data_IF_478631467088
#
_entry.id   IF_478631467088
#
_cell.length_a   1.000
_cell.length_b   1.000
_cell.length_c   1.000
_cell.angle_alpha   90.00
_cell.angle_beta   90.00
_cell.angle_gamma   90.00
#
_symmetry.space_group_name_H-M   'P 1'
#
loop_
_entity.id
_entity.type
_entity.pdbx_description
1 polymer ?
#
# COMPACT_ATOMS: atom_id res chain seq x y z
N UNK A 1 9.81 -10.45 -22.39
CA UNK A 1 10.15 -10.60 -20.49
C UNK A 1 9.76 -9.49 -20.37
N UNK A 2 8.41 -8.47 -19.64
CA UNK A 2 8.50 -7.80 -19.51
C UNK A 2 9.64 -7.01 -18.07
N UNK A 3 10.29 -6.05 -18.38
CA UNK A 3 10.95 -5.29 -17.91
C UNK A 3 10.71 -5.30 -16.14
N UNK A 4 11.11 -5.54 -14.97
CA UNK A 4 10.56 -5.31 -13.69
C UNK A 4 10.23 -3.33 -13.37
N UNK A 5 11.50 -2.76 -13.87
CA UNK A 5 11.60 -1.67 -13.81
C UNK A 5 11.16 -0.74 -15.14
N UNK A 6 10.49 -0.69 -15.81
CA UNK A 6 9.84 -0.67 -16.59
C UNK A 6 9.04 0.28 -16.77
N UNK A 7 9.15 2.02 -16.80
CA UNK A 7 8.02 2.68 -17.39
C UNK A 7 6.33 2.17 -17.87
N UNK A 8 5.36 1.75 -17.35
CA UNK A 8 4.49 1.31 -17.91
C UNK A 8 3.80 2.92 -18.81
N UNK A 9 3.56 2.95 -19.62
CA UNK A 9 3.38 4.05 -20.07
C UNK A 9 1.68 3.83 -20.47
N UNK A 10 0.66 4.39 -19.60
CA UNK A 10 -0.65 4.54 -19.17
C UNK A 10 -1.20 5.83 -19.21
N UNK A 11 -2.64 5.96 -19.94
CA UNK A 11 -3.25 7.35 -19.67
C UNK A 11 -4.56 7.06 -18.86
N UNK A 12 -3.86 6.27 -17.69
CA UNK A 12 -5.09 6.89 -16.08
C UNK A 12 -5.10 8.05 -15.43
N UNK A 13 -6.99 8.24 -15.10
CA UNK A 13 -6.67 9.50 -13.98
C UNK A 13 -5.26 9.70 -13.24
N UNK A 14 -4.51 8.34 -12.63
CA UNK A 14 -3.47 9.04 -12.06
C UNK A 14 -2.44 9.74 -12.63
N UNK A 15 -2.30 9.07 -13.79
CA UNK A 15 -0.89 9.10 -15.01
C UNK A 15 -1.16 10.61 -14.98
N UNK A 16 -2.01 11.37 -15.52
CA UNK A 16 -2.85 12.86 -15.59
C UNK A 16 -2.53 13.96 -14.65
N UNK A 17 -2.81 13.32 -13.42
CA UNK A 17 -2.64 14.40 -12.13
C UNK A 17 -1.29 14.43 -11.95
N UNK A 18 -1.09 16.14 -11.37
CA UNK A 18 0.27 16.98 -11.26
C UNK A 18 0.93 16.08 -10.39
N UNK A 19 2.18 15.94 -11.08
CA UNK A 19 3.13 15.15 -9.83
C UNK A 19 3.05 15.58 -8.31
N UNK A 20 3.43 16.91 -7.97
CA UNK A 20 3.09 17.14 -7.03
C UNK A 20 1.85 16.75 -5.72
N UNK A 21 0.59 16.53 -6.77
CA UNK A 21 -0.46 16.16 -6.32
C UNK A 21 -0.73 14.49 -5.58
N UNK A 22 0.40 13.87 -6.65
CA UNK A 22 0.03 12.38 -6.95
C UNK A 22 1.13 12.33 -5.20
N UNK A 23 2.22 12.93 -5.34
CA UNK A 23 3.56 12.78 -3.81
C UNK A 23 2.40 13.13 -2.54
N UNK A 24 2.17 13.97 -2.61
CA UNK A 24 1.56 14.57 -1.68
C UNK A 24 -0.11 14.14 -0.97
N UNK A 25 -0.54 13.13 -1.84
CA UNK A 25 -1.68 12.67 -1.49
C UNK A 25 -0.74 10.69 -1.06
N UNK A 26 0.20 10.52 -1.49
CA UNK A 26 0.18 8.76 -1.03
C UNK A 26 1.18 9.23 0.30
N UNK A 27 1.86 10.59 0.65
CA UNK A 27 2.78 11.35 1.64
C UNK A 27 1.81 11.16 3.14
N UNK A 28 0.62 11.85 2.79
CA UNK A 28 -0.65 11.81 3.20
C UNK A 28 -1.08 10.43 3.55
N UNK A 29 -1.20 9.80 2.69
CA UNK A 29 -1.39 7.96 3.20
C UNK A 29 -0.71 7.68 4.20
N UNK A 30 0.70 7.30 4.09
CA UNK A 30 1.58 7.33 4.96
C UNK A 30 1.13 7.38 6.27
N UNK A 31 1.48 8.64 6.07
CA UNK A 31 1.07 9.29 7.79
C UNK A 31 -0.29 8.90 8.64
N UNK A 32 -0.91 9.08 7.63
CA UNK A 32 -2.45 9.13 8.13
C UNK A 32 -2.28 7.62 8.94
N UNK A 33 -1.71 6.34 8.05
CA UNK A 33 -1.57 5.36 8.12
C UNK A 33 -0.83 4.48 9.40
N UNK A 34 0.31 5.49 9.24
CA UNK A 34 1.59 5.26 10.59
C UNK A 34 1.04 6.00 12.28
N UNK A 35 0.09 7.02 12.07
CA UNK A 35 -0.39 7.86 13.38
C UNK A 35 -1.42 7.56 13.51
N UNK A 36 -2.40 6.90 13.28
CA UNK A 36 -3.41 5.92 13.51
C UNK A 36 -3.71 4.16 13.93
N UNK A 37 -4.47 3.92 14.73
CA UNK A 37 -4.67 2.92 15.72
C UNK A 37 -6.24 2.32 15.03
N UNK A 38 -7.30 3.23 14.87
CA UNK A 38 -8.60 3.19 14.24
C UNK A 38 -8.87 2.72 13.22
N UNK A 39 -9.35 1.14 13.26
CA UNK A 39 -9.69 0.20 12.27
C UNK A 39 -10.53 0.76 11.34
N UNK A 40 -11.42 1.46 11.34
CA UNK A 40 -12.65 2.57 10.56
C UNK A 40 -11.16 3.11 9.49
N UNK A 41 -10.84 4.47 10.11
CA UNK A 41 -9.90 5.48 9.69
C UNK A 41 -8.81 4.01 8.50
N UNK A 42 -8.07 3.41 8.99
CA UNK A 42 -7.14 2.30 7.94
C UNK A 42 -7.97 1.70 7.14
N UNK A 43 -9.29 1.13 7.70
CA UNK A 43 -10.01 0.21 6.68
C UNK A 43 -10.58 1.61 5.40
N UNK A 44 -11.06 2.61 5.84
CA UNK A 44 -11.27 3.55 4.88
C UNK A 44 -10.23 4.01 3.65
N UNK A 45 -9.12 4.19 4.33
CA UNK A 45 -7.80 4.69 3.78
C UNK A 45 -7.30 3.40 2.77
N UNK A 46 -7.75 1.61 3.21
CA UNK A 46 -7.77 0.20 2.26
C UNK A 46 -8.50 1.29 1.15
N UNK A 47 -9.70 1.28 1.28
CA UNK A 47 -11.13 1.13 0.57
C UNK A 47 -10.70 2.27 -0.62
N UNK A 48 -10.51 3.22 -0.29
CA UNK A 48 -9.95 4.69 -0.56
C UNK A 48 -8.91 3.92 -2.18
N UNK A 49 -7.46 3.64 -1.59
CA UNK A 49 -6.61 2.84 -2.77
C UNK A 49 -7.15 1.68 -3.92
N UNK A 50 -8.24 1.47 -2.77
CA UNK A 50 -8.75 -0.04 -3.98
C UNK A 50 -9.83 0.97 -4.87
N UNK A 51 -10.38 1.45 -4.73
CA UNK A 51 -11.36 2.68 -5.35
C UNK A 51 -10.43 2.95 -6.92
N UNK A 52 -9.72 4.07 -5.96
CA UNK A 52 -8.63 4.47 -7.11
C UNK A 52 -8.47 3.53 -7.93
N UNK A 53 -7.58 2.47 -7.43
CA UNK A 53 -6.74 1.82 -8.37
C UNK A 53 -7.73 1.29 -9.26
N UNK A 54 -9.04 0.46 -9.16
CA UNK A 54 -9.72 0.32 -9.74
C UNK A 54 -10.15 1.55 -11.28
N UNK A 55 -10.10 2.51 -10.62
CA UNK A 55 -10.84 3.87 -11.73
C UNK A 55 -9.84 3.81 -12.53
N UNK A 56 -8.29 3.74 -11.80
CA UNK A 56 -7.49 4.26 -12.73
C UNK A 56 -6.60 2.79 -13.09
N UNK A 57 -7.24 1.59 -13.55
CA UNK A 57 -6.83 0.37 -14.03
C UNK A 57 -5.59 0.12 -13.85
N UNK A 58 -5.05 0.00 -12.37
CA UNK A 58 -4.04 -0.80 -11.73
C UNK A 58 -4.50 -1.49 -10.80
N UNK A 59 -5.24 -2.34 -10.69
CA UNK A 59 -6.32 -3.06 -9.65
C UNK A 59 -4.99 -4.52 -9.63
N UNK A 60 -5.10 -5.28 -10.91
CA UNK A 60 -3.81 -6.16 -11.05
C UNK A 60 -2.46 -5.96 -10.47
N UNK A 61 -2.05 -4.61 -10.38
CA UNK A 61 -0.44 -4.49 -10.27
C UNK A 61 -0.92 -4.41 -8.54
N UNK A 62 -2.17 -3.99 -7.97
CA UNK A 62 -2.14 -3.61 -6.81
C UNK A 62 -2.39 -5.06 -6.37
N UNK A 63 -3.23 -6.02 -6.72
CA UNK A 63 -3.25 -7.59 -6.06
C UNK A 63 -2.11 -7.95 -6.12
N UNK A 64 -1.09 -7.71 -7.21
CA UNK A 64 0.23 -8.72 -7.06
C UNK A 64 1.44 -8.09 -6.16
N UNK A 65 0.89 -6.83 -5.73
CA UNK A 65 1.99 -6.42 -4.70
C UNK A 65 1.27 -7.23 -3.44
N UNK A 66 0.27 -7.21 -3.25
CA UNK A 66 -0.33 -7.36 -1.73
C UNK A 66 0.17 -9.35 -1.71
N UNK A 67 0.26 -9.91 -2.90
CA UNK A 67 0.92 -11.20 -2.52
C UNK A 67 2.38 -11.26 -1.72
N UNK A 68 3.07 -9.89 -2.17
CA UNK A 68 4.17 -9.70 -1.44
C UNK A 68 3.92 -9.45 -0.03
N UNK A 69 3.06 -8.54 0.22
CA UNK A 69 2.61 -8.00 1.01
C UNK A 69 2.43 -8.81 2.27
N UNK A 70 1.28 -9.77 1.56
CA UNK A 70 0.98 -10.80 2.49
C UNK A 70 2.19 -11.99 3.35
N UNK A 71 2.82 -12.26 2.33
CA UNK A 71 4.16 -12.84 2.56
C UNK A 71 5.02 -12.05 3.33
N UNK A 72 5.33 -10.83 3.64
CA UNK A 72 6.25 -10.01 4.74
C UNK A 72 5.25 -10.12 5.90
N UNK A 73 3.91 -9.83 5.71
CA UNK A 73 3.18 -9.93 6.80
C UNK A 73 3.01 -11.25 7.59
N UNK A 74 3.37 -12.22 6.94
CA UNK A 74 3.30 -13.99 7.42
C UNK A 74 4.58 -14.16 8.07
N UNK A 75 5.23 -13.58 7.63
CA UNK A 75 6.96 -13.49 8.47
C UNK A 75 7.30 -12.28 9.38
N UNK A 76 6.87 -10.92 9.19
CA UNK A 76 6.80 -10.23 10.31
C UNK A 76 5.92 -10.59 11.84
N UNK A 77 4.99 -10.53 11.59
CA UNK A 77 3.86 -10.60 12.52
C UNK A 77 4.05 -11.62 13.61
N UNK A 78 4.94 -13.16 13.15
CA UNK A 78 5.29 -14.30 14.56
C UNK A 78 6.56 -13.72 14.59
N UNK A 79 7.89 -12.86 13.70
CA UNK A 79 8.89 -12.54 14.72
C UNK A 79 8.85 -11.56 15.40
N UNK A 80 7.90 -10.46 15.45
CA UNK A 80 7.41 -9.55 16.67
C UNK A 80 6.88 -10.11 17.17
N UNK A 81 5.90 -10.91 17.61
CA UNK A 81 5.18 -11.58 18.77
C UNK A 81 6.10 -12.19 19.40
N UNK A 82 7.53 -13.17 18.97
CA UNK A 82 8.40 -13.95 19.53
C UNK A 82 9.48 -12.69 20.07
N UNK A 83 9.47 -11.74 19.64
CA UNK A 83 10.65 -10.35 20.07
C UNK A 83 9.92 -9.91 21.26
N UNK A 84 8.76 -9.63 21.71
CA UNK A 84 7.70 -8.88 22.32
C UNK A 84 7.83 -9.97 23.67
N UNK A 85 7.38 -11.37 23.33
CA UNK A 85 7.71 -12.43 24.57
C UNK A 85 8.73 -12.46 25.07
N UNK A 86 10.47 -12.87 24.24
CA UNK A 86 11.41 -12.68 24.85
C UNK A 86 12.12 -11.87 26.10
N UNK A 87 11.33 -10.24 25.77
CA UNK A 87 11.70 -9.64 26.59
C UNK A 87 10.65 -9.77 28.34
N UNK A 88 9.80 -10.35 28.00
CA UNK A 88 8.85 -10.69 29.34
C UNK A 88 9.47 -11.84 29.95
N UNK A 89 10.46 -12.28 29.63
CA UNK A 89 11.07 -13.85 30.15
C UNK A 89 12.27 -13.54 30.83
#
# INVERSE_FOLDING_TARGET
MKEIMQYINSDSFLHRMNPLSKIAAVTGIIVLSVFTTDSYVLGLLVLGIFLASLKAGLHQELLRQLKLLVFLSLTLIPVSYTHLRAHET
#
